data_IF_297628678192
#
_entry.id   IF_297628678192
#
_cell.length_a   1.000
_cell.length_b   1.000
_cell.length_c   1.000
_cell.angle_alpha   90.00
_cell.angle_beta   90.00
_cell.angle_gamma   90.00
#
_symmetry.space_group_name_H-M   'P 1'
#
loop_
_entity.id
_entity.type
_entity.pdbx_description
1 polymer ?
#
# COMPACT_ATOMS: atom_id res chain seq x y z
N UNK A 1 34.55 17.12 -9.22
CA UNK A 1 34.10 16.96 -10.42
C UNK A 1 32.81 15.63 -10.32
N UNK A 2 33.76 14.58 -10.41
CA UNK A 2 33.53 13.00 -10.42
C UNK A 2 32.96 12.80 -9.15
N UNK A 3 32.94 13.24 -7.89
CA UNK A 3 31.91 13.74 -6.68
C UNK A 3 30.21 14.16 -6.28
N UNK A 4 30.64 15.06 -7.58
CA UNK A 4 29.71 15.80 -7.76
C UNK A 4 28.42 14.84 -8.23
N UNK A 5 29.39 13.94 -9.23
CA UNK A 5 28.51 13.73 -10.59
C UNK A 5 27.71 12.52 -9.69
N UNK A 6 29.03 11.63 -8.67
CA UNK A 6 28.27 10.34 -8.29
C UNK A 6 27.31 10.90 -7.12
N UNK A 7 27.28 11.93 -6.49
CA UNK A 7 26.41 12.31 -5.42
C UNK A 7 25.32 12.74 -5.80
N UNK A 8 25.05 13.38 -7.68
CA UNK A 8 23.82 13.57 -8.11
C UNK A 8 23.71 12.46 -8.50
N UNK A 9 23.78 11.58 -9.04
CA UNK A 9 23.62 10.26 -9.79
C UNK A 9 22.44 9.11 -8.47
N UNK A 10 23.51 9.46 -7.52
CA UNK A 10 23.08 8.73 -6.08
C UNK A 10 21.55 8.96 -5.97
N UNK A 11 21.79 10.79 -5.59
CA UNK A 11 20.14 11.27 -5.02
C UNK A 11 19.26 11.03 -5.87
N UNK A 12 19.64 10.86 -7.71
CA UNK A 12 18.44 10.75 -8.49
C UNK A 12 17.92 9.34 -7.96
N UNK A 13 18.72 8.26 -8.20
CA UNK A 13 18.47 7.25 -8.11
C UNK A 13 17.51 7.26 -6.34
N UNK A 14 17.88 7.61 -6.04
CA UNK A 14 17.09 7.13 -4.20
C UNK A 14 15.79 7.93 -4.37
N UNK A 15 15.81 8.91 -5.29
CA UNK A 15 13.94 9.65 -5.28
C UNK A 15 13.38 8.91 -6.41
N UNK A 16 13.99 7.72 -6.93
CA UNK A 16 13.39 7.16 -8.61
C UNK A 16 12.69 5.95 -7.86
N UNK A 17 13.82 5.42 -6.76
CA UNK A 17 13.76 3.87 -6.21
C UNK A 17 12.12 4.59 -5.20
N UNK A 18 12.39 5.38 -4.04
CA UNK A 18 11.27 5.58 -3.18
C UNK A 18 10.11 5.95 -4.13
N UNK A 19 10.17 6.46 -5.07
CA UNK A 19 9.11 6.76 -5.95
C UNK A 19 8.28 5.18 -6.55
N UNK A 20 9.36 4.56 -6.79
CA UNK A 20 9.01 3.10 -6.99
C UNK A 20 8.35 2.21 -6.11
N UNK A 21 8.97 2.43 -5.01
CA UNK A 21 8.10 2.40 -4.06
C UNK A 21 6.75 2.34 -3.22
N UNK A 22 6.63 3.52 -3.47
CA UNK A 22 5.24 3.74 -3.03
C UNK A 22 3.83 3.35 -4.34
N UNK A 23 4.46 2.45 -5.22
CA UNK A 23 3.61 1.78 -6.17
C UNK A 23 2.82 0.82 -5.60
N UNK A 24 3.30 0.17 -3.93
CA UNK A 24 2.83 -0.71 -3.31
C UNK A 24 1.77 -0.01 -2.33
N UNK A 25 1.51 1.58 -2.25
CA UNK A 25 0.50 2.10 -1.63
C UNK A 25 -0.68 1.83 -2.38
N UNK A 26 -0.28 2.31 -4.14
CA UNK A 26 -1.44 2.08 -5.32
C UNK A 26 -2.34 0.92 -4.85
N UNK A 27 -1.35 -0.56 -4.44
CA UNK A 27 -1.85 -1.76 -4.70
C UNK A 27 -2.28 -2.18 -3.87
N UNK A 28 -2.08 -1.05 -2.34
CA UNK A 28 -3.38 -1.34 -1.05
C UNK A 28 -4.69 -0.77 -1.11
N UNK A 29 -4.29 0.33 -2.13
CA UNK A 29 -5.53 0.99 -2.29
C UNK A 29 -7.02 0.97 -2.96
N UNK A 30 -6.17 -0.34 -4.31
CA UNK A 30 -6.76 -1.29 -5.17
C UNK A 30 -7.38 -2.27 -4.35
N UNK A 31 -6.55 -3.00 -3.41
CA UNK A 31 -6.84 -4.34 -2.43
C UNK A 31 -8.19 -3.80 -1.66
N UNK A 32 -7.84 -2.49 -1.05
CA UNK A 32 -9.03 -2.43 -0.13
C UNK A 32 -10.33 -2.62 -0.86
N UNK A 33 -10.69 -1.30 -1.97
CA UNK A 33 -11.54 -1.28 -2.53
C UNK A 33 -12.28 -2.71 -3.40
N UNK A 34 -11.32 -3.75 -3.31
CA UNK A 34 -11.68 -5.29 -4.04
C UNK A 34 -12.42 -5.94 -2.55
N UNK A 35 -11.79 -5.57 -1.24
CA UNK A 35 -12.16 -5.95 -0.05
C UNK A 35 -14.22 -5.62 0.06
N UNK A 36 -13.91 -3.97 -0.25
CA UNK A 36 -15.22 -3.82 0.03
C UNK A 36 -16.15 -3.98 -1.52
N UNK A 37 -15.87 -4.33 -2.03
CA UNK A 37 -16.84 -4.85 -3.19
C UNK A 37 -17.06 -5.84 -3.08
N UNK A 38 -16.53 -6.60 -2.49
CA UNK A 38 -16.39 -8.03 -2.05
C UNK A 38 -17.84 -8.23 -1.01
N UNK A 39 -17.98 -7.19 0.18
CA UNK A 39 -18.07 -7.39 1.06
C UNK A 39 -19.79 -6.58 0.94
N UNK A 40 -19.97 -5.99 -0.14
CA UNK A 40 -21.15 -5.18 -0.58
C UNK A 40 -21.92 -6.45 -1.55
N UNK A 41 -21.41 -7.04 -2.41
CA UNK A 41 -21.77 -8.22 -2.96
C UNK A 41 -22.52 -9.38 -1.72
N UNK A 42 -21.57 -9.58 -0.80
CA UNK A 42 -21.67 -10.73 0.51
C UNK A 42 -23.07 -9.82 0.96
N UNK A 43 -22.92 -8.72 1.23
CA UNK A 43 -24.18 -7.94 2.18
C UNK A 43 -25.74 -8.01 1.17
N UNK A 44 -25.39 -8.40 -0.11
CA UNK A 44 -26.39 -8.53 -0.89
C UNK A 44 -27.23 -9.40 -0.72
N UNK A 45 -26.13 -10.55 -0.85
CA UNK A 45 -27.21 -11.92 -1.01
C UNK A 45 -27.46 -12.39 0.01
N UNK A 46 -27.07 -11.86 1.43
CA UNK A 46 -27.39 -12.44 2.83
C UNK A 46 -26.71 -11.21 3.87
N UNK A 47 -27.80 -10.50 4.15
CA UNK A 47 -27.95 -9.36 4.90
C UNK A 47 -27.37 -9.94 6.45
N UNK A 48 -28.37 -10.73 6.58
CA UNK A 48 -28.15 -11.31 7.75
C UNK A 48 -26.72 -11.74 8.16
N UNK A 49 -25.71 -11.85 7.92
CA UNK A 49 -24.47 -11.88 8.69
C UNK A 49 -23.99 -10.31 8.77
N UNK A 50 -24.86 -9.70 8.26
CA UNK A 50 -23.59 -8.34 8.28
C UNK A 50 -22.31 -8.11 9.41
N UNK A 51 -22.89 -8.35 11.06
CA UNK A 51 -21.72 -8.42 11.37
C UNK A 51 -20.37 -9.17 11.75
N UNK A 52 -21.21 -10.07 10.82
CA UNK A 52 -19.70 -11.31 10.98
C UNK A 52 -18.75 -10.62 9.57
N UNK A 53 -19.27 -10.64 8.41
CA UNK A 53 -18.54 -9.96 7.26
C UNK A 53 -18.15 -8.71 7.65
N UNK A 54 -18.71 -7.73 8.53
CA UNK A 54 -18.13 -6.64 8.98
C UNK A 54 -16.54 -6.60 9.30
N UNK A 55 -16.83 -7.81 10.42
CA UNK A 55 -15.78 -7.87 11.61
C UNK A 55 -14.32 -8.80 10.07
N UNK A 56 -14.14 -9.90 9.54
CA UNK A 56 -14.10 -10.11 8.60
C UNK A 56 -13.38 -9.42 7.22
N UNK A 57 -14.17 -8.19 6.98
CA UNK A 57 -13.75 -7.34 6.14
C UNK A 57 -12.58 -6.23 6.78
N UNK A 58 -12.83 -6.13 7.81
CA UNK A 58 -12.58 -4.99 8.84
C UNK A 58 -10.78 -5.72 8.96
N UNK A 59 -10.55 -7.10 9.12
CA UNK A 59 -9.13 -7.71 9.35
C UNK A 59 -8.99 -7.67 7.63
N UNK A 60 -9.37 -7.70 6.82
CA UNK A 60 -8.77 -7.80 5.75
C UNK A 60 -8.37 -6.26 5.05
N UNK A 61 -9.04 -5.28 5.41
CA UNK A 61 -8.63 -4.10 5.31
C UNK A 61 -7.77 -3.30 6.55
N UNK A 62 -7.09 -4.41 7.34
CA UNK A 62 -6.51 -3.53 8.38
C UNK A 62 -4.66 -4.57 7.40
N UNK A 63 -5.06 -5.84 7.15
CA UNK A 63 -3.94 -6.58 6.88
C UNK A 63 -3.43 -6.04 5.12
N UNK A 64 -4.41 -5.59 4.43
CA UNK A 64 -3.96 -4.56 2.98
C UNK A 64 -3.26 -3.72 3.78
N UNK A 65 -4.05 -2.56 4.58
CA UNK A 65 -3.12 -1.41 4.73
C UNK A 65 -2.02 -1.40 5.21
N UNK A 66 -1.93 -2.47 5.72
CA UNK A 66 -0.57 -3.34 6.41
C UNK A 66 0.68 -3.08 5.44
N UNK A 67 0.08 -3.89 4.66
CA UNK A 67 0.92 -3.71 3.12
C UNK A 67 1.41 -2.69 2.43
N UNK A 68 0.40 -1.18 2.41
CA UNK A 68 0.86 0.07 1.87
C UNK A 68 1.58 0.72 2.84
N UNK A 69 1.46 0.29 4.28
CA UNK A 69 2.51 0.99 5.54
C UNK A 69 3.60 0.44 5.13
N UNK A 70 3.74 -0.53 4.83
CA UNK A 70 5.21 -0.95 4.37
C UNK A 70 5.92 -0.56 3.50
N UNK A 71 5.29 -0.43 2.41
CA UNK A 71 5.70 0.32 1.28
C UNK A 71 5.90 1.64 1.03
N UNK A 72 5.43 2.44 1.95
CA UNK A 72 5.43 3.77 2.35
C UNK A 72 7.08 3.40 3.29
N UNK A 73 7.23 2.98 4.29
CA UNK A 73 7.92 2.52 5.19
C UNK A 73 9.84 2.49 4.54
N UNK A 74 9.52 1.33 3.35
CA UNK A 74 10.39 1.20 2.37
C UNK A 74 10.91 2.64 1.66
N UNK A 75 9.95 3.39 0.74
CA UNK A 75 10.40 4.40 0.27
C UNK A 75 10.79 5.41 1.46
N UNK A 76 10.62 5.41 2.54
CA UNK A 76 11.29 6.35 3.59
C UNK A 76 12.82 5.88 3.50
N UNK A 77 13.28 4.87 3.75
CA UNK A 77 14.33 3.90 4.22
C UNK A 77 15.26 3.97 2.44
N UNK A 78 14.39 3.75 1.53
CA UNK A 78 15.50 4.21 0.47
C UNK A 78 15.44 5.31 0.34
N UNK A 79 14.99 6.81 0.49
CA UNK A 79 14.99 8.29 0.35
C UNK A 79 16.34 8.65 1.33
N UNK A 80 16.21 8.29 2.35
CA UNK A 80 17.21 9.00 3.69
C UNK A 80 18.27 7.47 4.36
N UNK A 81 18.62 6.92 3.31
CA UNK A 81 19.59 6.17 3.94
C UNK A 81 21.03 6.38 2.72
#
# INVERSE_FOLDING_TARGET
MDQVFFLSLTTAAKSIGAGLATIGVVGAGAGIGIVFAGLLVALSRNPAKEARLMQIVLLGFALTEAMGLLAIMMAFLILYS
#
